data_IF_700756743294
#
_entry.id   IF_700756743294
#
_cell.length_a   1.000
_cell.length_b   1.000
_cell.length_c   1.000
_cell.angle_alpha   90.00
_cell.angle_beta   90.00
_cell.angle_gamma   90.00
#
_symmetry.space_group_name_H-M   'P 1'
#
loop_
_entity.id
_entity.type
_entity.pdbx_description
1 polymer ?
#
# COMPACT_ATOMS: atom_id res chain seq x y z
N UNK A 1 -6.64 14.30 -5.10
CA UNK A 1 -5.61 14.21 -3.58
C UNK A 1 -5.69 12.55 -3.93
N UNK A 2 -4.48 12.14 -2.86
CA UNK A 2 -4.15 11.19 -2.27
C UNK A 2 -4.30 10.72 -1.18
N UNK A 3 -4.85 10.02 -0.85
CA UNK A 3 -4.48 9.85 0.94
C UNK A 3 -4.02 8.15 1.33
N UNK A 4 -2.65 8.28 1.84
CA UNK A 4 -2.11 7.13 2.21
C UNK A 4 -2.59 7.05 3.83
N UNK A 5 -2.58 5.53 4.27
CA UNK A 5 -3.20 5.13 5.45
C UNK A 5 -2.25 3.96 6.37
N UNK A 6 -2.02 4.12 7.38
CA UNK A 6 -1.07 2.67 8.15
C UNK A 6 -1.97 2.88 9.30
N UNK A 7 -2.32 1.63 9.37
CA UNK A 7 -2.87 1.21 10.61
C UNK A 7 -1.74 0.23 12.04
N UNK A 8 -1.74 0.36 12.63
CA UNK A 8 -0.47 -0.22 13.68
C UNK A 8 -1.31 -0.63 14.71
N UNK A 9 -0.68 -1.72 15.75
CA UNK A 9 -1.64 -2.08 16.95
C UNK A 9 -1.61 -1.08 17.74
N UNK A 10 -1.21 0.04 17.54
CA UNK A 10 -1.41 1.38 18.24
C UNK A 10 -1.64 2.69 18.01
N UNK A 11 -1.58 2.84 17.07
CA UNK A 11 -1.96 4.33 16.17
C UNK A 11 -2.14 4.17 14.44
N UNK A 12 -2.51 4.81 13.90
CA UNK A 12 -3.00 5.31 12.48
C UNK A 12 -2.27 6.06 12.05
N UNK A 13 -1.75 6.13 11.45
CA UNK A 13 -0.84 7.68 10.37
C UNK A 13 -1.51 7.36 9.03
N UNK A 14 -1.96 9.16 8.75
CA UNK A 14 -2.57 8.97 7.58
C UNK A 14 -1.50 10.29 7.08
N UNK A 15 -1.72 10.76 5.86
CA UNK A 15 -0.81 11.52 4.82
C UNK A 15 -2.04 11.70 3.77
N UNK A 16 -2.47 13.03 3.51
CA UNK A 16 -3.17 13.86 2.48
C UNK A 16 -2.50 14.32 1.26
N UNK A 17 -1.87 14.07 0.17
CA UNK A 17 -0.57 14.19 -1.11
C UNK A 17 -2.05 15.09 -2.15
N UNK A 18 -1.10 16.11 -2.79
CA UNK A 18 -1.57 16.48 -3.83
C UNK A 18 -0.42 16.76 -5.05
N UNK A 19 -0.86 16.41 -5.84
CA UNK A 19 0.48 16.74 -6.77
C UNK A 19 -0.03 17.61 -7.61
N UNK A 20 1.14 18.58 -7.40
CA UNK A 20 1.04 19.84 -7.98
C UNK A 20 2.35 19.99 -9.39
N UNK A 21 2.09 20.03 -10.80
CA UNK A 21 3.44 20.09 -11.51
C UNK A 21 3.79 19.02 -11.22
N UNK A 22 5.07 19.63 -10.85
CA UNK A 22 6.44 19.07 -11.01
C UNK A 22 6.44 18.64 -9.56
N UNK A 23 5.84 19.46 -8.09
CA UNK A 23 5.87 19.46 -6.55
C UNK A 23 4.57 18.08 -6.20
N UNK A 24 5.00 17.51 -5.49
CA UNK A 24 4.48 16.83 -4.16
C UNK A 24 4.14 17.42 -3.00
N UNK A 25 2.78 17.98 -2.50
CA UNK A 25 2.28 18.52 -1.67
C UNK A 25 1.79 17.52 0.00
N UNK A 26 2.05 17.57 0.69
CA UNK A 26 1.60 17.36 1.54
C UNK A 26 0.87 18.24 2.61
N UNK A 27 -0.66 17.90 2.00
CA UNK A 27 -1.60 19.02 2.68
C UNK A 27 -2.00 18.43 4.44
N UNK A 28 -2.06 17.61 4.65
CA UNK A 28 -2.44 17.01 6.26
C UNK A 28 -1.67 15.76 6.62
N UNK A 29 -1.60 15.68 7.41
CA UNK A 29 -0.64 14.76 8.44
C UNK A 29 -2.00 14.16 9.65
N UNK A 30 -2.27 13.15 9.77
CA UNK A 30 -2.83 12.48 10.93
C UNK A 30 -2.47 11.46 11.57
N UNK A 31 -1.94 12.04 12.81
CA UNK A 31 -1.51 10.94 14.04
C UNK A 31 -2.95 10.71 15.12
N UNK A 32 -3.53 9.22 14.74
CA UNK A 32 -4.82 8.90 16.26
C UNK A 32 -4.21 7.75 16.64
N UNK A 33 -4.24 8.01 17.77
CA UNK A 33 -3.78 6.46 19.04
C UNK A 33 -5.13 5.95 19.04
N UNK A 34 -4.39 4.49 18.77
CA UNK A 34 -5.88 3.31 19.23
C UNK A 34 -6.63 3.15 20.48
N UNK A 35 -7.89 3.63 20.50
CA UNK A 35 -8.34 3.89 21.70
C UNK A 35 -8.64 2.27 21.56
N UNK A 36 -9.91 1.91 22.98
CA UNK A 36 -10.39 0.75 23.33
C UNK A 36 -11.86 -0.06 22.35
N UNK A 37 -12.28 0.97 21.50
CA UNK A 37 -13.52 0.59 21.21
C UNK A 37 -13.24 -0.03 19.77
N UNK A 38 -13.63 -1.10 20.14
CA UNK A 38 -14.01 -1.93 19.02
C UNK A 38 -13.93 -1.50 17.12
N UNK A 39 -14.74 -0.36 17.18
CA UNK A 39 -14.41 0.02 15.94
C UNK A 39 -14.03 0.81 15.87
N UNK A 40 -12.63 1.09 16.43
CA UNK A 40 -11.90 2.42 16.22
C UNK A 40 -11.75 2.94 14.98
N UNK A 41 -11.02 1.61 13.92
CA UNK A 41 -10.49 2.00 12.31
C UNK A 41 -11.80 2.50 11.55
N UNK A 42 -13.16 1.72 12.03
CA UNK A 42 -14.26 2.41 11.41
C UNK A 42 -14.25 4.15 11.64
N UNK A 43 -14.23 4.35 12.70
CA UNK A 43 -14.58 5.82 13.83
C UNK A 43 -13.54 6.96 12.42
N UNK A 44 -12.44 5.73 12.64
CA UNK A 44 -11.22 7.04 12.43
C UNK A 44 -10.83 7.07 10.77
N UNK A 45 -11.74 6.34 9.79
CA UNK A 45 -11.63 6.50 8.69
C UNK A 45 -12.95 7.43 8.66
N UNK A 46 -14.25 7.07 9.23
CA UNK A 46 -15.17 8.47 9.29
C UNK A 46 -14.68 9.03 9.61
N UNK A 47 -13.68 9.67 10.37
CA UNK A 47 -13.07 10.94 10.90
C UNK A 47 -12.22 11.63 9.96
N UNK A 48 -11.34 10.67 8.13
CA UNK A 48 -10.64 10.89 7.50
C UNK A 48 -11.68 11.41 6.39
N UNK A 49 -12.93 10.58 6.23
CA UNK A 49 -14.13 11.22 5.64
C UNK A 49 -14.42 12.61 5.61
N UNK A 50 -14.53 13.08 6.86
CA UNK A 50 -14.93 14.33 7.03
C UNK A 50 -14.11 15.52 6.99
N UNK A 51 -12.70 15.27 6.73
CA UNK A 51 -11.77 16.11 6.75
C UNK A 51 -10.71 16.09 5.47
N UNK A 52 -11.11 15.03 4.36
CA UNK A 52 -9.58 14.81 3.51
C UNK A 52 -10.86 15.54 2.00
N UNK A 53 -12.10 15.77 2.15
CA UNK A 53 -12.93 16.45 1.66
C UNK A 53 -12.53 15.18 0.02
N UNK A 54 -13.12 15.71 -1.21
CA UNK A 54 -12.99 14.73 -2.13
C UNK A 54 -11.73 14.34 -2.63
N UNK A 55 -11.53 12.78 -2.32
CA UNK A 55 -10.54 12.21 -2.57
C UNK A 55 -10.48 11.30 -4.18
N UNK A 56 -9.24 11.63 -4.78
CA UNK A 56 -8.73 10.42 -5.68
C UNK A 56 -8.71 9.24 -5.46
N UNK A 57 -7.95 8.81 -4.79
CA UNK A 57 -7.17 7.47 -4.77
C UNK A 57 -7.21 7.50 -2.77
N UNK A 58 -7.32 6.12 -2.34
CA UNK A 58 -7.12 6.13 -0.91
C UNK A 58 -6.11 4.60 -0.99
N UNK A 59 -5.27 4.71 -0.45
CA UNK A 59 -4.09 3.18 -0.62
C UNK A 59 -4.03 2.96 0.79
N UNK A 60 -3.86 1.68 1.63
CA UNK A 60 -3.65 1.26 2.55
C UNK A 60 -2.28 0.66 2.59
N UNK A 61 -1.96 0.57 3.70
CA UNK A 61 -1.01 -0.11 4.00
C UNK A 61 -1.20 -1.15 4.79
N UNK A 62 -0.37 -2.68 4.63
CA UNK A 62 -0.21 -3.64 5.84
C UNK A 62 1.29 -3.70 5.92
N UNK A 63 1.39 -4.20 7.68
CA UNK A 63 2.24 -4.57 7.75
C UNK A 63 3.18 -5.16 7.22
N UNK A 64 4.33 -5.45 6.93
CA UNK A 64 5.77 -6.61 6.01
C UNK A 64 5.09 -7.99 6.82
N UNK A 65 5.04 -8.06 8.38
CA UNK A 65 4.80 -9.37 8.77
C UNK A 65 3.65 -9.52 8.34
N UNK A 66 2.66 -9.13 7.64
CA UNK A 66 1.37 -9.85 7.28
C UNK A 66 1.10 -10.47 5.93
N UNK A 67 2.22 -10.49 5.21
CA UNK A 67 2.34 -10.67 4.09
C UNK A 67 3.61 -11.87 3.97
N UNK A 68 3.65 -12.60 2.38
CA UNK A 68 5.07 -13.68 2.19
C UNK A 68 4.96 -12.86 1.10
N UNK A 69 6.36 -12.97 1.05
CA UNK A 69 7.54 -12.76 -0.62
C UNK A 69 8.22 -13.45 -0.69
N UNK A 70 8.83 -13.93 -1.99
CA UNK A 70 9.14 -14.67 -2.72
C UNK A 70 9.90 -13.94 -3.96
N UNK A 71 10.99 -13.88 -4.42
CA UNK A 71 11.23 -13.76 -5.93
C UNK A 71 11.57 -15.08 -6.60
N UNK A 72 10.95 -15.12 -7.77
CA UNK A 72 11.08 -16.28 -8.71
C UNK A 72 11.65 -15.87 -10.19
N UNK A 73 12.53 -16.65 -11.12
CA UNK A 73 12.91 -16.76 -12.01
C UNK A 73 11.81 -17.14 -12.99
N UNK A 74 11.11 -16.79 -13.58
CA UNK A 74 10.15 -17.26 -14.18
C UNK A 74 10.43 -16.87 -15.67
N UNK A 75 9.71 -18.00 -17.21
CA UNK A 75 9.82 -17.74 -18.58
C UNK A 75 9.52 -15.97 -18.62
N UNK A 76 10.29 -15.22 -19.29
CA UNK A 76 9.72 -13.88 -20.09
C UNK A 76 8.35 -13.86 -21.00
N UNK A 77 8.37 -15.06 -21.30
CA UNK A 77 7.39 -14.95 -22.69
C UNK A 77 5.82 -14.68 -22.09
N UNK A 78 6.15 -15.48 -20.65
CA UNK A 78 4.45 -15.71 -19.79
C UNK A 78 4.19 -14.14 -20.16
N UNK A 79 2.43 -14.44 -20.35
CA UNK A 79 1.68 -13.59 -20.52
C UNK A 79 1.14 -13.28 -18.63
N UNK A 80 0.29 -11.94 -18.49
CA UNK A 80 0.31 -11.89 -16.80
C UNK A 80 -0.64 -12.91 -16.39
N UNK A 81 -2.19 -13.29 -16.78
CA UNK A 81 -2.49 -14.44 -16.73
C UNK A 81 -2.05 -15.68 -16.29
N UNK A 82 -0.82 -16.00 -16.90
CA UNK A 82 0.02 -17.39 -17.23
C UNK A 82 0.33 -17.33 -15.77
N UNK A 83 1.21 -16.32 -15.38
CA UNK A 83 2.18 -16.11 -14.09
C UNK A 83 1.03 -16.35 -13.15
N UNK A 84 -0.05 -15.28 -12.92
CA UNK A 84 -1.07 -15.85 -11.51
C UNK A 84 -1.58 -16.82 -11.49
N UNK A 85 -1.76 -17.55 -13.27
CA UNK A 85 -1.85 -18.97 -12.87
C UNK A 85 -1.12 -19.73 -12.51
N UNK A 86 0.34 -19.36 -12.50
CA UNK A 86 1.44 -20.08 -11.91
C UNK A 86 1.42 -20.53 -10.80
N UNK A 87 1.39 -19.35 -10.39
CA UNK A 87 1.64 -18.76 -8.84
C UNK A 87 0.23 -19.61 -7.63
N UNK A 88 -0.45 -19.16 -8.57
CA UNK A 88 -1.95 -20.24 -7.81
C UNK A 88 -2.02 -21.96 -7.62
N UNK A 89 -1.65 -22.20 -9.13
CA UNK A 89 -1.24 -24.02 -9.04
C UNK A 89 0.01 -23.92 -8.19
N UNK A 90 0.96 -23.06 -7.26
CA UNK A 90 2.21 -22.89 -6.62
C UNK A 90 2.33 -22.50 -5.31
N UNK A 91 1.09 -22.26 -5.56
CA UNK A 91 0.71 -21.71 -3.47
C UNK A 91 0.84 -22.45 -2.53
N UNK A 92 0.77 -23.20 -2.59
CA UNK A 92 1.07 -24.53 -1.44
C UNK A 92 2.39 -24.39 -1.13
N UNK A 93 2.96 -24.95 -2.53
CA UNK A 93 4.46 -25.22 -2.72
C UNK A 93 5.18 -23.54 -1.73
N UNK A 94 4.97 -22.77 -2.53
CA UNK A 94 5.63 -21.45 -2.50
C UNK A 94 5.02 -20.55 -1.06
N UNK A 95 3.67 -20.79 -0.16
CA UNK A 95 3.72 -20.19 1.04
C UNK A 95 2.83 -21.21 1.92
N UNK A 96 2.91 -22.31 1.44
CA UNK A 96 2.01 -22.78 2.61
C UNK A 96 0.73 -23.45 2.75
N UNK A 97 0.07 -22.38 1.71
CA UNK A 97 -1.68 -22.67 1.89
C UNK A 97 -1.68 -22.30 0.27
N UNK A 98 -3.26 -23.07 0.39
CA UNK A 98 -3.85 -22.77 -0.65
C UNK A 98 -4.52 -22.02 -1.30
N UNK A 99 -4.68 -22.06 -2.51
CA UNK A 99 -4.62 -20.64 -3.60
C UNK A 99 -5.84 -19.74 -2.96
N UNK A 100 -7.01 -20.37 -2.64
CA UNK A 100 -8.54 -20.35 -2.11
C UNK A 100 -8.25 -18.95 -1.00
N UNK A 101 -6.93 -19.55 -0.19
CA UNK A 101 -6.78 -18.37 1.18
C UNK A 101 -5.84 -17.45 0.72
N UNK A 102 -5.74 -17.34 -0.39
CA UNK A 102 -4.80 -16.31 -0.86
C UNK A 102 -4.82 -15.23 -1.76
N UNK A 103 -4.76 -13.90 -1.08
CA UNK A 103 -4.78 -12.98 -2.47
C UNK A 103 -2.98 -12.82 -2.39
N UNK A 104 -2.85 -12.99 -4.17
CA UNK A 104 -1.22 -13.08 -4.91
C UNK A 104 -1.43 -11.87 -5.74
N UNK A 105 -0.10 -11.32 -5.46
CA UNK A 105 0.03 -10.31 -6.70
C UNK A 105 1.44 -10.45 -7.51
N UNK A 106 2.17 -10.09 -8.09
CA UNK A 106 3.78 -9.57 -8.43
C UNK A 106 3.95 -8.38 -9.09
N UNK A 107 5.27 -8.31 -8.73
CA UNK A 107 6.13 -7.02 -10.10
C UNK A 107 7.54 -7.64 -10.48
N UNK A 108 7.69 -6.98 -11.79
CA UNK A 108 8.60 -7.38 -12.36
C UNK A 108 9.45 -6.63 -12.01
N UNK A 109 10.51 -6.91 -11.20
CA UNK A 109 11.84 -6.40 -10.57
C UNK A 109 13.06 -6.20 -11.99
N UNK A 110 13.25 -7.32 -12.81
CA UNK A 110 14.01 -6.91 -13.59
C UNK A 110 13.49 -8.01 -15.40
N UNK A 111 13.63 -7.19 -16.27
CA UNK A 111 13.44 -7.52 -17.43
C UNK A 111 14.54 -8.19 -18.30
N UNK A 112 14.65 -9.71 -18.60
CA UNK A 112 14.94 -10.28 -19.94
C UNK A 112 16.69 -10.67 -19.01
N UNK A 113 17.18 -11.76 -18.46
CA UNK A 113 18.00 -12.65 -18.50
C UNK A 113 18.01 -13.65 -18.87
N UNK A 114 18.40 -13.84 -20.43
CA UNK A 114 18.77 -14.74 -21.17
C UNK A 114 17.06 -15.69 -21.02
N UNK A 115 16.15 -15.20 -21.74
CA UNK A 115 14.83 -15.89 -21.70
C UNK A 115 13.93 -15.39 -20.34
N UNK A 116 14.00 -15.51 -19.77
CA UNK A 116 13.61 -15.16 -18.23
C UNK A 116 13.26 -13.85 -17.73
N UNK A 117 12.82 -13.66 -16.71
CA UNK A 117 12.67 -12.51 -16.00
C UNK A 117 12.18 -12.61 -14.68
N UNK A 118 12.77 -11.98 -13.80
CA UNK A 118 12.54 -11.97 -12.62
C UNK A 118 11.53 -11.20 -11.87
N UNK A 119 10.94 -11.83 -11.17
CA UNK A 119 9.28 -10.94 -10.65
C UNK A 119 10.02 -11.27 -9.06
N UNK A 120 9.04 -10.21 -8.10
CA UNK A 120 9.01 -10.28 -6.98
C UNK A 120 7.45 -10.93 -6.46
N UNK A 121 6.84 -11.51 -6.19
CA UNK A 121 5.80 -12.13 -5.75
C UNK A 121 4.87 -11.67 -4.60
N UNK A 122 4.00 -11.16 -4.28
CA UNK A 122 3.61 -11.15 -2.69
C UNK A 122 2.32 -11.85 -2.72
N UNK A 123 2.37 -12.78 -1.52
CA UNK A 123 0.86 -12.69 -1.14
C UNK A 123 0.55 -12.20 0.35
N UNK A 124 -0.89 -12.72 0.65
CA UNK A 124 -1.54 -12.16 1.95
C UNK A 124 -2.74 -13.00 2.02
N UNK A 125 -2.93 -13.19 3.29
CA UNK A 125 -4.22 -14.05 3.55
C UNK A 125 -5.46 -13.62 2.85
N UNK A 126 -6.62 -14.01 2.53
CA UNK A 126 -7.39 -13.35 1.38
C UNK A 126 -8.48 -13.26 2.41
N UNK A 127 -8.72 -13.73 3.86
CA UNK A 127 -9.57 -13.46 4.86
C UNK A 127 -9.66 -11.47 5.21
N UNK A 128 -7.87 -11.39 5.41
CA UNK A 128 -7.87 -9.77 5.80
C UNK A 128 -8.20 -8.97 4.49
N UNK A 129 -7.47 -9.20 3.73
CA UNK A 129 -7.61 -8.63 2.28
C UNK A 129 -9.57 -8.13 2.30
N UNK A 130 -10.11 -9.28 2.34
CA UNK A 130 -11.55 -9.12 2.28
C UNK A 130 -12.18 -7.90 3.44
N UNK A 131 -11.80 -8.14 4.37
CA UNK A 131 -11.74 -7.59 5.72
C UNK A 131 -11.57 -6.26 5.29
N UNK A 132 -10.12 -5.76 4.70
CA UNK A 132 -9.67 -4.51 4.59
C UNK A 132 -10.79 -3.80 3.16
N UNK A 133 -10.96 -4.40 2.23
CA UNK A 133 -12.18 -4.13 1.62
C UNK A 133 -13.62 -3.62 1.92
N UNK A 134 -14.10 -4.39 2.79
CA UNK A 134 -15.31 -4.31 3.28
C UNK A 134 -15.57 -3.13 4.35
N UNK A 135 -14.40 -2.80 5.21
CA UNK A 135 -13.83 -1.86 6.09
C UNK A 135 -14.11 -0.39 5.69
N UNK A 136 -13.09 -0.38 4.62
CA UNK A 136 -13.15 0.80 3.62
C UNK A 136 -14.30 1.52 2.47
N UNK A 137 -14.87 0.09 2.25
CA UNK A 137 -16.26 0.11 1.06
C UNK A 137 -17.48 0.49 2.25
N UNK A 138 -17.51 -0.27 3.42
CA UNK A 138 -18.45 0.70 4.39
C UNK A 138 -18.96 2.08 5.21
N UNK A 139 -17.25 2.64 4.58
CA UNK A 139 -16.86 4.28 4.65
C UNK A 139 -16.76 5.06 3.89
N UNK A 140 -17.96 4.14 2.23
CA UNK A 140 -17.92 4.68 1.17
C UNK A 140 -16.36 4.75 0.71
N UNK A 141 -15.37 4.33 1.17
CA UNK A 141 -13.37 4.72 0.62
C UNK A 141 -13.75 3.84 -0.95
N UNK A 142 -13.35 3.78 -2.04
CA UNK A 142 -12.88 3.12 -2.62
C UNK A 142 -11.52 2.93 -2.57
N UNK A 143 -10.94 1.61 -2.29
CA UNK A 143 -9.59 1.49 -1.96
C UNK A 143 -8.95 1.15 -3.26
N UNK A 144 -7.81 2.15 -3.57
CA UNK A 144 -7.10 2.09 -5.13
C UNK A 144 -6.20 0.96 -4.80
N UNK A 145 -5.76 0.75 -3.95
CA UNK A 145 -4.38 -0.24 -3.91
C UNK A 145 -4.76 -0.36 -2.07
N UNK A 146 -4.28 -1.69 -1.80
CA UNK A 146 -3.24 -2.25 -0.41
C UNK A 146 -2.22 -2.67 -0.96
N UNK A 147 -1.10 -2.11 -0.02
CA UNK A 147 0.15 -1.98 -0.40
C UNK A 147 1.18 -2.47 0.74
N UNK A 148 2.26 -2.67 0.52
CA UNK A 148 3.64 -3.33 2.00
C UNK A 148 3.90 -2.60 2.59
N UNK A 149 3.88 -1.66 3.62
CA UNK A 149 4.78 -0.56 4.50
C UNK A 149 6.20 -0.60 3.92
N UNK A 150 6.98 -1.85 3.82
CA UNK A 150 8.44 -1.62 2.98
C UNK A 150 8.89 -1.11 1.84
N UNK A 151 7.66 -1.62 0.76
CA UNK A 151 7.62 -1.04 -0.76
C UNK A 151 7.27 0.27 -0.66
N UNK A 152 6.39 0.89 0.13
CA UNK A 152 5.96 2.25 0.74
C UNK A 152 7.14 2.96 0.82
N UNK A 153 8.13 2.65 2.12
CA UNK A 153 8.96 3.03 2.36
C UNK A 153 10.29 2.91 1.14
N UNK A 154 10.28 2.39 0.53
CA UNK A 154 11.44 2.68 -0.03
C UNK A 154 10.97 3.62 -1.63
N UNK A 155 9.63 3.97 -1.93
CA UNK A 155 9.45 5.11 -2.78
C UNK A 155 9.25 6.23 -2.27
N UNK A 156 8.72 6.05 -0.52
CA UNK A 156 9.36 7.71 0.26
C UNK A 156 10.86 8.24 0.05
N UNK A 157 11.65 7.02 0.17
CA UNK A 157 12.99 7.32 -0.18
C UNK A 157 13.40 8.05 -1.60
N UNK A 158 12.77 7.77 -2.45
CA UNK A 158 12.71 7.57 -4.13
C UNK A 158 12.35 9.29 -3.98
N UNK A 159 10.72 9.56 -3.32
CA UNK A 159 10.59 11.00 -3.88
C UNK A 159 11.13 11.80 -2.41
N UNK A 160 11.81 11.97 -1.57
CA UNK A 160 11.91 12.59 -0.12
C UNK A 160 11.99 14.19 -0.43
N UNK A 161 12.93 14.22 -1.68
CA UNK A 161 13.36 15.53 -1.94
C UNK A 161 12.36 16.34 -2.80
N UNK A 162 11.28 15.87 -3.69
CA UNK A 162 10.42 16.43 -4.15
C UNK A 162 9.05 16.83 -3.21
N UNK A 163 8.92 16.52 -1.55
CA UNK A 163 7.91 16.65 -1.06
C UNK A 163 8.09 17.98 -0.78
N UNK A 164 6.88 18.65 -0.49
CA UNK A 164 6.87 20.05 -0.13
C UNK A 164 6.17 19.78 1.05
N UNK A 165 6.28 20.23 2.14
CA UNK A 165 5.65 19.85 3.83
C UNK A 165 4.35 20.92 3.33
N UNK A 166 3.51 21.01 4.06
CA UNK A 166 2.36 22.20 3.51
C UNK A 166 1.73 22.29 5.07
N UNK A 167 2.46 21.09 5.96
CA UNK A 167 1.46 20.62 7.20
C UNK A 167 1.68 21.88 8.39
N UNK A 168 1.35 21.66 9.15
CA UNK A 168 1.70 22.05 10.77
C UNK A 168 2.44 21.44 11.18
N UNK A 169 2.98 20.15 10.71
CA UNK A 169 4.35 19.35 11.75
C UNK A 169 5.79 19.91 11.62
N UNK A 170 6.70 19.62 11.95
CA UNK A 170 8.32 20.18 11.58
C UNK A 170 7.99 18.75 10.35
N UNK A 171 9.33 19.13 9.72
CA UNK A 171 9.78 18.34 8.52
C UNK A 171 10.32 16.69 9.22
N UNK A 172 10.92 16.91 10.64
CA UNK A 172 11.58 15.81 11.06
C UNK A 172 10.53 14.86 11.71
N UNK A 173 9.35 15.64 12.17
CA UNK A 173 7.84 14.77 12.60
C UNK A 173 7.11 14.35 10.99
N UNK A 174 7.91 14.70 10.05
CA UNK A 174 6.92 14.25 8.67
C UNK A 174 7.30 12.92 8.53
N UNK A 175 8.92 12.86 8.85
CA UNK A 175 9.26 11.27 8.38
C UNK A 175 8.89 10.39 9.44
N UNK A 176 8.08 10.41 10.32
CA UNK A 176 7.60 9.88 11.29
C UNK A 176 6.04 9.07 10.74
N UNK A 177 5.99 9.71 9.35
CA UNK A 177 5.40 9.33 8.35
C UNK A 177 5.72 9.09 7.17
N UNK A 178 6.50 8.36 6.71
CA UNK A 178 7.37 8.16 5.72
C UNK A 178 6.80 7.00 5.11
N UNK A 179 5.98 5.94 5.55
CA UNK A 179 5.43 5.10 4.75
C UNK A 179 4.04 5.58 4.25
N UNK A 180 2.88 6.40 5.26
CA UNK A 180 1.89 6.52 4.85
C UNK A 180 2.19 7.55 3.58
N UNK A 181 3.36 8.77 3.42
CA UNK A 181 3.39 9.24 2.55
C UNK A 181 3.81 8.62 0.98
N UNK A 182 4.55 7.41 1.50
CA UNK A 182 4.88 6.16 0.39
C UNK A 182 3.95 5.66 -0.35
N UNK A 183 3.04 5.33 0.72
CA UNK A 183 1.25 5.00 0.17
C UNK A 183 0.72 6.01 -0.54
N UNK A 184 0.76 7.02 -0.14
CA UNK A 184 0.30 7.95 -0.74
C UNK A 184 0.63 8.66 -2.41
N UNK A 185 2.33 7.89 -2.73
CA UNK A 185 2.78 8.30 -4.40
C UNK A 185 2.83 7.13 -4.89
N UNK A 186 1.65 5.51 -4.75
CA UNK A 186 1.20 4.68 -4.96
C UNK A 186 0.24 5.16 -6.55
N UNK A 187 1.39 4.71 -7.42
CA UNK A 187 1.11 4.98 -9.25
C UNK A 187 1.13 5.96 -9.80
N UNK A 188 2.14 7.12 -8.92
CA UNK A 188 3.23 7.92 -9.81
C UNK A 188 3.84 7.45 -10.47
N UNK A 189 4.10 7.43 -11.40
CA UNK A 189 5.30 7.68 -12.71
C UNK A 189 5.89 8.84 -12.20
N UNK A 190 7.60 8.05 -11.52
CA UNK A 190 8.67 8.69 -11.93
C UNK A 190 8.76 9.60 -12.84
N UNK A 191 9.10 10.83 -13.31
CA UNK A 191 9.48 11.47 -15.18
C UNK A 191 10.42 10.90 -15.39
#
# INVERSE_FOLDING_TARGET
MRLGIVFSKTNCRAILLKKNHHQLACLKAFFIEKNEERAWQQSTLSYFRKNCGKLNKVILGVENQSVMMRELTIDATLSDKQILNYLRMQSDHLFGYAAEKLSVDYEIIKNKIQGKKLIRVVSALQVDMTYYQELFLSQNFQLSAIDIDSLALERFYQFENNIINKTMISNQDLKKFAVAIGLALWGLNEY
#
